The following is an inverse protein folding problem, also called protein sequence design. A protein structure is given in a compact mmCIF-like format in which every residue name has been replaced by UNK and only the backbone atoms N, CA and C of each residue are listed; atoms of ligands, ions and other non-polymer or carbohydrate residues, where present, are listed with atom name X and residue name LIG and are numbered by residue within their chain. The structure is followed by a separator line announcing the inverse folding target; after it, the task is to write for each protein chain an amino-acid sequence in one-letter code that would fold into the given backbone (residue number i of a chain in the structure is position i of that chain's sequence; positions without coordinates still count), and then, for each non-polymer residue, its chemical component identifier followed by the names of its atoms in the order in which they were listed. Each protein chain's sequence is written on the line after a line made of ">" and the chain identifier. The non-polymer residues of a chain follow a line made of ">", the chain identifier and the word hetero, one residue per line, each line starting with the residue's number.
data_IF_032301864424
#
_entry.id   IF_032301864424
#
_cell.length_a   1.000
_cell.length_b   1.000
_cell.length_c   1.000
_cell.angle_alpha   90.00
_cell.angle_beta   90.00
_cell.angle_gamma   90.00
#
_symmetry.space_group_name_H-M   'P 1'
#
loop_
_entity.id
_entity.type
_entity.pdbx_description
1 polymer ?
#
# COMPACT_ATOMS: atom_id res chain seq x y z
N UNK A 1 8.10 15.05 1.56
CA UNK A 1 7.89 15.72 2.49
C UNK A 1 7.37 15.22 3.93
N UNK A 2 8.17 15.81 4.82
CA UNK A 2 8.22 14.84 6.50
C UNK A 2 7.07 14.77 6.68
N UNK A 3 5.98 13.87 7.53
CA UNK A 3 5.09 14.20 7.72
C UNK A 3 5.22 15.04 9.59
N UNK A 4 3.97 15.75 10.07
CA UNK A 4 4.12 16.57 10.63
C UNK A 4 5.12 15.88 12.34
N UNK A 5 4.45 14.78 12.55
CA UNK A 5 4.74 13.78 13.63
C UNK A 5 6.21 13.33 13.61
N UNK A 6 6.97 13.57 12.49
CA UNK A 6 8.51 13.27 12.31
C UNK A 6 8.94 13.82 13.04
N UNK A 7 8.67 15.12 12.76
CA UNK A 7 9.23 16.49 12.74
C UNK A 7 9.61 16.87 14.68
N UNK A 8 8.89 15.93 15.56
CA UNK A 8 8.48 15.65 16.63
C UNK A 8 9.59 14.76 17.58
N UNK A 9 10.95 14.22 16.38
CA UNK A 9 11.83 12.98 17.18
C UNK A 9 11.14 11.37 16.85
N UNK A 10 9.66 11.28 16.21
CA UNK A 10 8.85 10.06 16.19
C UNK A 10 9.88 9.19 14.87
N UNK A 11 10.16 8.12 14.72
CA UNK A 11 10.55 7.79 13.45
C UNK A 11 9.88 7.74 12.54
N UNK A 12 10.81 7.85 11.16
CA UNK A 12 10.66 8.06 9.64
C UNK A 12 9.82 6.87 9.35
N UNK A 13 9.19 7.63 7.57
CA UNK A 13 8.75 6.55 7.07
C UNK A 13 9.30 5.65 6.60
N UNK A 14 10.69 6.08 6.19
CA UNK A 14 11.61 5.53 5.84
C UNK A 14 12.07 4.17 7.34
N UNK A 15 12.38 4.33 8.15
CA UNK A 15 11.96 3.19 9.11
C UNK A 15 11.24 2.11 9.18
N UNK A 16 10.04 2.52 9.33
CA UNK A 16 9.06 2.29 9.75
C UNK A 16 8.72 1.17 7.76
N UNK A 17 8.91 1.71 6.97
CA UNK A 17 9.18 0.63 5.56
C UNK A 17 10.75 -0.41 5.81
N UNK A 18 11.28 0.15 6.36
CA UNK A 18 12.21 -0.89 6.80
C UNK A 18 12.21 -2.18 7.29
N UNK A 19 11.45 -1.59 8.07
CA UNK A 19 10.90 -2.81 9.11
C UNK A 19 9.82 -3.77 8.42
N UNK A 20 9.09 -2.83 7.78
CA UNK A 20 8.02 -3.75 6.71
C UNK A 20 8.91 -4.91 5.76
N UNK A 21 9.68 -4.21 4.94
CA UNK A 21 10.90 -5.02 4.63
C UNK A 21 11.42 -6.41 5.31
N UNK A 22 11.63 -5.97 6.45
CA UNK A 22 12.37 -6.94 6.99
C UNK A 22 11.05 -8.05 7.53
N UNK A 23 10.16 -7.59 7.72
CA UNK A 23 9.11 -8.98 8.17
C UNK A 23 8.09 -9.63 7.39
N UNK A 24 8.06 -9.19 6.17
CA UNK A 24 7.48 -9.39 5.08
C UNK A 24 8.38 -9.90 4.04
N UNK A 25 9.81 -9.57 3.69
CA UNK A 25 10.29 -10.47 3.29
C UNK A 25 11.00 -12.07 4.02
N UNK A 26 10.73 -12.12 5.71
CA UNK A 26 10.87 -12.82 6.68
C UNK A 26 10.07 -13.91 6.48
N UNK A 27 8.77 -13.56 6.22
CA UNK A 27 7.30 -14.34 6.73
C UNK A 27 7.12 -14.93 5.39
N UNK A 28 7.29 -14.24 3.67
CA UNK A 28 6.53 -14.44 2.51
C UNK A 28 7.39 -14.94 1.83
N UNK A 29 6.65 -15.65 0.62
CA UNK A 29 7.48 -15.81 -0.20
C UNK A 29 8.30 -14.92 -1.19
N UNK A 30 9.10 -14.99 -2.33
CA UNK A 30 9.70 -13.36 -2.99
C UNK A 30 8.74 -12.61 -3.54
N UNK A 31 8.04 -13.05 -4.46
CA UNK A 31 6.70 -12.58 -5.44
C UNK A 31 5.78 -12.40 -4.47
N UNK A 32 5.47 -12.23 -3.35
CA UNK A 32 4.38 -11.48 -2.34
C UNK A 32 5.26 -10.58 -2.30
N UNK A 33 6.10 -10.64 -1.58
CA UNK A 33 6.91 -10.03 -0.84
C UNK A 33 7.47 -9.04 -1.64
N UNK A 34 8.01 -8.97 -2.80
CA UNK A 34 7.95 -8.15 -4.35
C UNK A 34 7.21 -7.13 -4.30
N UNK A 35 5.49 -8.03 -4.27
CA UNK A 35 4.62 -7.00 -5.02
C UNK A 35 4.04 -6.54 -4.11
N UNK A 36 3.85 -6.96 -2.51
CA UNK A 36 3.39 -6.06 -1.16
C UNK A 36 4.41 -4.94 -0.95
N UNK A 37 5.61 -4.72 -1.25
CA UNK A 37 6.84 -3.67 -1.54
C UNK A 37 6.17 -2.67 -2.85
N UNK A 38 6.02 -3.02 -3.93
CA UNK A 38 5.82 -2.13 -4.75
C UNK A 38 4.46 -1.40 -4.72
N UNK A 39 3.51 -2.28 -4.35
CA UNK A 39 2.06 -1.42 -3.49
C UNK A 39 2.44 -0.13 -2.86
N UNK A 40 3.53 -0.41 -1.52
CA UNK A 40 3.69 0.78 -1.23
C UNK A 40 4.72 1.74 -1.59
N UNK A 41 5.35 1.35 -2.60
CA UNK A 41 6.29 2.32 -3.07
C UNK A 41 5.64 2.72 -4.51
N UNK A 42 4.64 2.33 -5.32
CA UNK A 42 3.80 2.92 -6.48
C UNK A 42 2.79 3.54 -6.20
N UNK A 43 1.69 2.62 -5.45
CA UNK A 43 0.18 2.59 -5.35
C UNK A 43 0.01 3.94 -4.27
N UNK A 44 0.66 3.99 -3.42
CA UNK A 44 0.65 5.23 -1.83
C UNK A 44 1.16 6.21 -2.74
N UNK A 45 2.08 6.43 -3.21
CA UNK A 45 2.84 7.80 -4.25
C UNK A 45 1.30 8.00 -4.96
N UNK A 46 1.34 6.85 -5.55
CA UNK A 46 -0.16 7.69 -6.64
C UNK A 46 -1.34 8.21 -6.22
N UNK A 47 -2.11 6.92 -5.46
CA UNK A 47 -2.98 7.51 -4.45
C UNK A 47 -2.92 9.04 -3.78
N UNK A 48 -1.74 9.25 -3.54
CA UNK A 48 -1.15 10.67 -2.55
C UNK A 48 -1.04 11.98 -3.71
N UNK A 49 -0.51 11.95 -4.70
CA UNK A 49 -0.33 12.73 -5.85
C UNK A 49 -1.59 13.28 -6.07
N UNK A 50 -2.33 11.83 -6.70
CA UNK A 50 -3.41 11.74 -7.65
C UNK A 50 -4.84 12.87 -6.28
N UNK A 51 -4.61 12.12 -5.13
CA UNK A 51 -5.75 12.67 -4.00
C UNK A 51 -4.99 14.60 -3.90
N UNK A 52 -4.17 14.81 -3.58
CA UNK A 52 -3.54 15.97 -3.67
C UNK A 52 -3.96 16.86 -4.64
N UNK A 53 -3.74 16.66 -5.74
CA UNK A 53 -4.25 17.15 -7.01
C UNK A 53 -5.69 16.91 -7.59
N UNK A 54 -6.26 15.78 -7.37
CA UNK A 54 -7.76 16.06 -8.20
C UNK A 54 -8.70 15.78 -7.13
N UNK A 55 -8.41 15.42 -5.68
CA UNK A 55 -9.24 14.94 -4.92
C UNK A 55 -10.05 15.86 -4.39
N UNK A 56 -11.35 15.10 -4.49
CA UNK A 56 -12.64 16.27 -4.06
C UNK A 56 -13.35 15.67 -2.92
N UNK A 57 -13.65 14.47 -3.14
CA UNK A 57 -14.07 13.77 -2.15
C UNK A 57 -13.55 13.18 -0.98
N UNK A 58 -13.66 13.93 0.21
CA UNK A 58 -12.81 13.66 1.49
C UNK A 58 -13.37 12.24 1.99
N UNK A 59 -13.03 11.34 2.63
CA UNK A 59 -13.04 9.86 2.75
C UNK A 59 -12.09 9.76 4.04
N UNK A 60 -12.44 9.39 5.50
CA UNK A 60 -11.40 9.14 6.62
C UNK A 60 -10.23 10.10 6.53
N UNK A 61 -10.21 11.59 6.03
CA UNK A 61 -8.77 12.26 6.12
C UNK A 61 -8.03 12.05 4.44
N UNK A 62 -8.17 10.66 3.79
CA UNK A 62 -7.88 10.90 2.32
C UNK A 62 -9.27 11.36 1.22
N UNK A 63 -8.64 11.02 -0.02
CA UNK A 63 -9.81 11.43 -0.94
C UNK A 63 -9.92 9.57 -2.28
N UNK A 64 -11.34 9.59 -2.18
CA UNK A 64 -11.95 8.60 -2.88
C UNK A 64 -10.92 8.64 -4.34
N UNK A 65 -10.97 10.04 -5.24
CA UNK A 65 -10.07 9.88 -6.19
C UNK A 65 -8.28 9.17 -6.00
N UNK A 66 -8.00 9.65 -4.89
CA UNK A 66 -6.60 9.01 -4.51
C UNK A 66 -6.51 7.50 -4.16
N UNK A 67 -7.53 6.75 -3.22
CA UNK A 67 -7.87 5.53 -3.24
C UNK A 67 -8.61 4.69 -4.43
N UNK A 68 -9.17 5.26 -5.82
CA UNK A 68 -9.12 4.95 -6.93
C UNK A 68 -8.10 4.79 -7.47
N UNK A 69 -6.72 5.63 -7.47
CA UNK A 69 -6.11 5.93 -8.62
C UNK A 69 -5.29 4.87 -8.19
N UNK A 70 -4.48 4.71 -6.76
CA UNK A 70 -4.19 3.63 -6.04
C UNK A 70 -4.21 2.50 -6.71
N UNK A 71 -5.61 2.22 -6.34
CA UNK A 71 -6.12 0.85 -6.85
C UNK A 71 -5.73 0.36 -8.12
N UNK A 72 -5.90 1.61 -9.21
CA UNK A 72 -5.35 1.45 -10.65
C UNK A 72 -3.76 0.69 -10.57
N UNK A 73 -2.84 1.83 -9.71
CA UNK A 73 -1.71 1.77 -9.85
C UNK A 73 -1.42 0.16 -9.32
N UNK A 74 -1.69 -0.36 -8.27
CA UNK A 74 -1.68 -1.27 -7.86
C UNK A 74 -2.00 -2.64 -8.74
N UNK A 75 -3.27 -2.65 -9.59
CA UNK A 75 -3.27 -3.55 -10.28
C UNK A 75 -2.57 -3.56 -11.86
N UNK A 76 -2.14 -2.35 -12.36
CA UNK A 76 -1.05 -2.10 -13.52
C UNK A 76 0.16 -2.85 -13.06
N UNK A 77 0.44 -2.54 -11.49
CA UNK A 77 1.89 -3.00 -10.93
C UNK A 77 1.83 -4.76 -11.24
N UNK A 78 1.10 -5.09 -10.67
CA UNK A 78 0.72 -6.44 -10.32
C UNK A 78 0.52 -7.35 -12.06
N UNK A 79 -0.06 -6.91 -12.85
CA UNK A 79 0.14 -7.25 -14.13
C UNK A 79 0.96 -8.39 -14.35
N UNK A 80 2.17 -8.20 -14.92
CA UNK A 80 3.38 -8.75 -14.73
C UNK A 80 3.61 -9.78 -13.93
N UNK A 81 3.01 -10.29 -12.88
CA UNK A 81 3.38 -11.48 -11.95
C UNK A 81 1.72 -12.02 -12.27
N UNK A 82 2.48 -12.97 -13.45
CA UNK A 82 1.39 -14.13 -13.85
C UNK A 82 1.18 -15.28 -13.12
N UNK A 83 2.41 -15.09 -12.07
CA UNK A 83 2.04 -16.46 -11.09
C UNK A 83 1.07 -16.51 -10.02
N UNK A 84 0.70 -15.38 -9.92
CA UNK A 84 -0.34 -14.92 -9.01
C UNK A 84 -1.90 -15.03 -10.19
N UNK A 85 -2.90 -15.81 -9.59
CA UNK A 85 -3.97 -15.13 -10.42
C UNK A 85 -4.86 -13.89 -10.84
N UNK A 86 -5.25 -13.70 -11.52
CA UNK A 86 -5.42 -12.25 -12.12
C UNK A 86 -6.59 -12.01 -11.01
N UNK A 87 -7.71 -12.51 -10.80
CA UNK A 87 -8.70 -12.56 -9.55
C UNK A 87 -8.07 -12.22 -8.13
N UNK A 88 -6.86 -12.83 -7.76
CA UNK A 88 -6.19 -12.46 -6.53
C UNK A 88 -5.50 -10.66 -6.49
N UNK A 89 -5.09 -10.91 -8.01
CA UNK A 89 -4.48 -9.27 -8.02
C UNK A 89 -5.54 -8.29 -7.68
N UNK A 90 -6.75 -8.42 -8.29
CA UNK A 90 -7.68 -7.37 -8.59
C UNK A 90 -8.09 -7.05 -7.18
N UNK A 91 -8.06 -8.46 -6.41
CA UNK A 91 -9.24 -8.10 -5.35
C UNK A 91 -8.00 -7.79 -3.80
N UNK A 92 -6.71 -8.20 -3.92
CA UNK A 92 -5.71 -7.65 -2.94
C UNK A 92 -5.36 -6.30 -3.53
N UNK A 93 -5.27 -5.63 -4.44
CA UNK A 93 -5.07 -4.30 -4.79
C UNK A 93 -6.41 -3.48 -4.41
N UNK A 94 -7.65 -3.80 -4.17
CA UNK A 94 -8.59 -3.18 -3.54
C UNK A 94 -8.54 -3.31 -2.15
N UNK A 95 -8.39 -4.53 -1.56
CA UNK A 95 -8.10 -4.80 -0.21
C UNK A 95 -7.29 -3.95 0.34
N UNK A 96 -6.21 -3.94 -0.36
CA UNK A 96 -4.85 -2.91 0.16
C UNK A 96 -5.17 -1.50 0.48
N UNK A 97 -5.78 -0.78 -0.84
CA UNK A 97 -6.04 0.22 -0.71
C UNK A 97 -7.04 0.98 0.35
N UNK A 98 -7.96 0.20 0.80
CA UNK A 98 -8.89 -0.04 1.26
C UNK A 98 -8.27 -0.12 2.85
N UNK A 99 -7.50 -0.59 2.95
CA UNK A 99 -6.82 -0.90 4.20
C UNK A 99 -6.09 0.79 4.29
N UNK A 100 -5.26 1.37 3.52
CA UNK A 100 -4.63 2.51 3.36
C UNK A 100 -5.54 3.45 3.13
N UNK A 101 -6.81 3.24 2.91
CA UNK A 101 -8.18 4.37 3.45
C UNK A 101 -8.55 4.62 4.66
N UNK A 102 -8.53 3.55 5.30
CA UNK A 102 -8.93 3.72 6.88
C UNK A 102 -7.96 4.05 7.62
N UNK A 103 -8.96 5.13 9.23
CA UNK A 103 -8.25 5.87 9.78
C UNK A 103 -7.25 5.18 10.81
N UNK A 104 -5.93 4.27 10.50
CA UNK A 104 -5.49 3.70 11.65
C UNK A 104 -4.58 4.56 12.14
N UNK A 105 -4.30 3.81 13.53
CA UNK A 105 -3.20 4.21 14.37
C UNK A 105 -1.82 4.24 14.29
N UNK A 106 -1.82 3.49 12.95
CA UNK A 106 -0.18 2.59 12.41
C UNK A 106 0.12 3.61 11.30
N UNK A 107 1.15 3.34 10.69
CA UNK A 107 1.81 4.00 9.45
C UNK A 107 1.84 3.39 7.71
N UNK A 108 1.18 3.94 7.33
CA UNK A 108 0.54 3.22 6.01
C UNK A 108 2.18 2.29 5.31
N UNK A 109 3.23 2.70 6.03
CA UNK A 109 4.45 2.29 5.78
C UNK A 109 4.73 0.52 6.19
N UNK A 110 3.77 0.40 6.92
CA UNK A 110 3.57 -0.91 7.42
C UNK A 110 1.99 -1.65 7.07
N UNK A 111 1.14 -0.53 7.03
CA UNK A 111 -0.49 -1.16 6.54
C UNK A 111 -0.51 -1.81 5.22
N UNK A 112 0.13 -0.84 4.38
CA UNK A 112 0.16 -1.58 3.03
C UNK A 112 0.86 -2.92 2.59
N UNK A 113 2.12 -2.62 3.33
CA UNK A 113 2.92 -4.06 2.70
C UNK A 113 2.29 -5.15 3.53
N UNK A 114 1.77 -5.46 4.52
CA UNK A 114 1.78 -6.60 5.48
C UNK A 114 0.03 -6.62 4.98
N UNK A 115 -0.79 -5.61 4.65
CA UNK A 115 -1.80 -5.98 4.72
C UNK A 115 -1.82 -6.78 2.75
N UNK A 116 -1.15 -6.21 2.06
CA UNK A 116 -1.06 -7.26 0.96
C UNK A 116 -0.37 -8.33 0.83
N UNK A 117 0.60 -8.52 1.48
CA UNK A 117 1.17 -9.71 1.61
C UNK A 117 0.14 -10.62 1.96
N UNK A 118 -0.46 -10.69 3.25
CA UNK A 118 -0.70 -11.28 4.23
C UNK A 118 -2.33 -11.66 3.23
N UNK A 119 -2.39 -10.65 2.23
CA UNK A 119 -3.80 -10.96 1.08
C UNK A 119 -3.39 -11.97 0.31
N UNK A 120 -2.41 -11.70 -0.54
CA UNK A 120 -1.61 -12.27 -1.45
C UNK A 120 -1.50 -13.77 -0.92
N UNK A 121 -1.45 -14.29 0.13
CA UNK A 121 -0.78 -15.20 0.83
C UNK A 121 -2.45 -15.94 1.01
N UNK A 122 -3.47 -15.57 1.72
CA UNK A 122 -4.21 -15.99 1.79
C UNK A 122 -5.28 -16.57 0.57
N UNK A 123 -4.75 -15.93 -0.52
CA UNK A 123 -5.53 -16.07 -1.84
C UNK A 123 -5.18 -17.52 -2.77
N UNK A 124 -3.99 -17.66 -2.68
CA UNK A 124 -3.54 -18.56 -3.18
C UNK A 124 -2.91 -17.94 -4.34
#
# INVERSE_FOLDING_TARGET
>A
MLKDHEIDGRLTGATWTFISVVIVGAIFPKDITILALLFLNIGDPVAAIIGMKFGKTKLFGKTLEGTLAGIAACIIVALPFSTIPLWSRIFTSVWTMLMELLPWPIDDNIIIPISAASMFWLLG
#
